data_IF_836697958018
#
_entry.id   IF_836697958018
#
_cell.length_a   1.000
_cell.length_b   1.000
_cell.length_c   1.000
_cell.angle_alpha   90.00
_cell.angle_beta   90.00
_cell.angle_gamma   90.00
#
_symmetry.space_group_name_H-M   'P 1'
#
loop_
_entity.id
_entity.type
_entity.pdbx_description
1 polymer ?
#
# COMPACT_ATOMS: atom_id res chain seq x y z
N UNK A 1 -33.14 -0.65 -12.80
CA UNK A 1 -32.07 -1.62 -12.60
C UNK A 1 -31.29 -1.59 -11.08
N UNK A 2 -31.26 -1.95 -10.24
CA UNK A 2 -30.93 -2.05 -9.06
C UNK A 2 -29.85 -3.47 -8.36
N UNK A 3 -28.94 -2.72 -8.42
CA UNK A 3 -27.31 -3.62 -7.38
C UNK A 3 -26.16 -4.19 -8.54
N UNK A 4 -25.64 -3.23 -8.67
CA UNK A 4 -24.13 -3.91 -9.20
C UNK A 4 -23.85 -4.12 -7.64
N UNK A 5 -23.80 -5.24 -7.46
CA UNK A 5 -23.16 -5.93 -6.21
C UNK A 5 -21.83 -5.01 -6.13
N UNK A 6 -22.12 -4.87 -4.62
CA UNK A 6 -20.67 -3.53 -4.04
C UNK A 6 -19.29 -4.36 -3.80
N UNK A 7 -18.75 -4.80 -5.16
CA UNK A 7 -17.46 -5.53 -5.37
C UNK A 7 -16.27 -5.16 -4.20
N UNK A 8 -15.85 -5.89 -3.21
CA UNK A 8 -15.03 -5.64 -2.71
C UNK A 8 -13.76 -5.30 -3.10
N UNK A 9 -12.67 -4.76 -3.03
CA UNK A 9 -11.29 -4.74 -3.32
C UNK A 9 -10.56 -5.27 -2.27
N UNK A 10 -9.77 -6.29 -2.77
CA UNK A 10 -8.28 -6.63 -1.77
C UNK A 10 -6.79 -6.58 -2.47
N UNK A 11 -6.21 -5.23 -1.99
CA UNK A 11 -4.63 -5.18 -2.37
C UNK A 11 -3.82 -5.73 -1.54
N UNK A 12 -3.08 -6.48 -2.33
CA UNK A 12 -1.67 -7.15 -1.54
C UNK A 12 -0.54 -6.49 -2.54
N UNK A 13 0.43 -6.29 -1.27
CA UNK A 13 1.78 -5.22 -1.89
C UNK A 13 2.98 -6.65 -1.15
N UNK A 14 3.74 -6.48 -2.13
CA UNK A 14 4.94 -7.95 -2.11
C UNK A 14 5.92 -6.46 -2.10
N UNK A 15 6.53 -6.34 -1.61
CA UNK A 15 7.69 -5.54 -1.47
C UNK A 15 8.87 -5.84 -2.53
N UNK A 16 9.59 -5.34 -3.23
CA UNK A 16 10.92 -6.31 -4.02
C UNK A 16 10.68 -7.21 -4.87
N UNK A 17 9.07 -7.40 -5.07
CA UNK A 17 8.62 -8.42 -5.97
C UNK A 17 8.94 -8.29 -7.60
N UNK A 18 9.77 -8.77 -8.41
CA UNK A 18 10.80 -8.46 -9.32
C UNK A 18 9.98 -9.18 -10.23
N UNK A 19 9.27 -8.66 -11.53
CA UNK A 19 8.67 -9.17 -13.02
C UNK A 19 9.24 -10.44 -12.65
N UNK A 20 10.29 -10.46 -13.05
CA UNK A 20 10.68 -12.34 -13.59
C UNK A 20 11.36 -13.34 -12.27
N UNK A 21 10.46 -12.91 -10.65
CA UNK A 21 10.69 -13.89 -10.01
C UNK A 21 9.59 -14.87 -10.37
N UNK A 22 9.15 -14.28 -10.97
CA UNK A 22 7.16 -15.57 -11.17
C UNK A 22 7.62 -16.68 -12.75
N UNK A 23 8.28 -17.17 -12.76
CA UNK A 23 8.44 -17.53 -14.03
C UNK A 23 7.64 -18.82 -13.87
N UNK A 24 7.38 -19.48 -15.13
CA UNK A 24 6.29 -20.61 -15.36
C UNK A 24 6.47 -21.90 -14.55
N UNK A 25 8.00 -22.09 -13.90
CA UNK A 25 8.18 -22.83 -13.35
C UNK A 25 7.57 -22.66 -11.99
N UNK A 26 8.39 -21.42 -11.46
CA UNK A 26 7.64 -20.87 -10.10
C UNK A 26 6.72 -21.24 -9.64
N UNK A 27 5.71 -20.79 -10.59
CA UNK A 27 3.82 -21.27 -10.36
C UNK A 27 4.08 -22.16 -10.27
N UNK A 28 4.32 -23.28 -10.69
CA UNK A 28 3.86 -24.61 -10.47
C UNK A 28 3.59 -24.80 -8.51
N UNK A 29 5.37 -24.34 -8.19
CA UNK A 29 5.31 -24.62 -6.51
C UNK A 29 3.99 -23.73 -5.57
N UNK A 30 3.72 -22.66 -6.91
CA UNK A 30 2.52 -21.47 -6.38
C UNK A 30 1.35 -21.74 -6.33
N UNK A 31 0.62 -22.76 -5.86
CA UNK A 31 -0.55 -22.96 -6.00
C UNK A 31 -1.90 -22.08 -5.91
N UNK A 32 -1.59 -20.95 -5.12
CA UNK A 32 -2.50 -19.61 -5.08
C UNK A 32 -2.31 -18.44 -5.81
N UNK A 33 -1.33 -18.09 -6.28
CA UNK A 33 -0.63 -17.67 -7.50
C UNK A 33 -1.06 -18.40 -8.47
N UNK A 34 -0.83 -19.29 -8.63
CA UNK A 34 -1.11 -20.04 -9.98
C UNK A 34 -2.78 -19.74 -10.53
N UNK A 35 -3.66 -20.08 -9.46
CA UNK A 35 -4.66 -19.57 -9.47
C UNK A 35 -5.50 -18.08 -9.88
N UNK A 36 -5.26 -17.46 -9.45
CA UNK A 36 -4.43 -15.53 -9.75
C UNK A 36 -4.43 -15.80 -11.12
N UNK A 37 -3.31 -16.19 -11.49
CA UNK A 37 -2.82 -15.75 -12.91
C UNK A 37 -3.68 -16.88 -13.82
N UNK A 38 -4.23 -17.64 -13.27
CA UNK A 38 -5.23 -18.90 -14.55
C UNK A 38 -6.53 -18.12 -14.81
N UNK A 39 -6.91 -17.67 -13.69
CA UNK A 39 -8.38 -17.22 -13.47
C UNK A 39 -8.62 -15.48 -13.76
N UNK A 40 -7.48 -14.85 -13.18
CA UNK A 40 -7.44 -13.52 -13.70
C UNK A 40 -6.18 -12.41 -14.95
N UNK A 41 -5.82 -11.99 -14.68
CA UNK A 41 -4.84 -10.78 -15.61
C UNK A 41 -3.65 -10.94 -14.98
N UNK A 42 -2.63 -11.05 -15.69
CA UNK A 42 -1.20 -10.72 -15.57
C UNK A 42 -0.46 -10.03 -16.45
N UNK A 43 0.36 -8.47 -15.78
CA UNK A 43 0.64 -8.51 -16.84
C UNK A 43 1.93 -8.36 -16.76
N UNK A 44 3.30 -8.29 -17.92
CA UNK A 44 4.16 -8.80 -18.25
C UNK A 44 5.52 -8.18 -16.81
N UNK A 45 5.45 -6.87 -17.26
CA UNK A 45 5.48 -6.16 -15.88
C UNK A 45 5.34 -4.84 -15.46
N UNK A 46 5.79 -4.08 -14.32
CA UNK A 46 4.77 -2.86 -14.07
C UNK A 46 6.24 -1.72 -14.08
N UNK A 47 6.47 -0.42 -14.37
CA UNK A 47 7.30 0.02 -14.68
C UNK A 47 7.25 0.79 -13.21
N UNK A 48 8.16 0.92 -12.16
CA UNK A 48 8.03 1.68 -11.18
C UNK A 48 7.94 2.78 -11.55
N UNK A 49 8.05 3.97 -10.54
CA UNK A 49 8.29 5.26 -10.87
C UNK A 49 9.70 5.96 -9.79
N UNK A 50 10.66 6.27 -10.96
CA UNK A 50 11.91 6.70 -9.98
C UNK A 50 11.31 7.88 -8.91
N UNK A 51 12.34 7.95 -7.90
CA UNK A 51 13.55 6.81 -7.74
C UNK A 51 12.97 5.28 -7.21
N UNK A 52 12.88 4.22 -7.89
CA UNK A 52 12.67 2.54 -7.28
C UNK A 52 12.77 2.12 -6.11
N UNK A 53 11.87 2.92 -5.17
CA UNK A 53 11.97 2.68 -3.71
C UNK A 53 10.84 2.24 -3.29
N UNK A 54 10.12 1.66 -2.13
CA UNK A 54 9.38 1.33 -1.41
C UNK A 54 7.99 2.42 -1.17
N UNK A 55 8.46 3.26 -0.68
CA UNK A 55 7.39 4.40 -0.03
C UNK A 55 7.09 5.31 -1.38
N UNK A 56 7.53 6.10 -2.40
CA UNK A 56 7.85 6.63 -3.60
C UNK A 56 6.61 5.77 -3.92
N UNK A 57 7.23 4.98 -4.30
CA UNK A 57 6.65 3.87 -5.47
C UNK A 57 4.96 3.25 -4.71
N UNK A 58 4.93 3.24 -3.67
CA UNK A 58 3.31 3.07 -2.67
C UNK A 58 2.44 4.07 -2.83
N UNK A 59 2.86 5.57 -2.66
CA UNK A 59 2.02 6.63 -2.66
C UNK A 59 2.04 7.03 -4.09
N UNK A 60 2.83 6.28 -5.04
CA UNK A 60 2.57 6.70 -6.77
C UNK A 60 0.60 5.39 -6.43
N UNK A 61 1.19 4.37 -6.15
CA UNK A 61 -0.02 3.23 -6.38
C UNK A 61 -1.54 3.47 -5.88
N UNK A 62 -0.75 4.83 -4.80
CA UNK A 62 -2.37 4.67 -3.79
C UNK A 62 -2.80 6.23 -4.51
N UNK A 63 -2.32 7.49 -4.55
CA UNK A 63 -1.96 8.51 -5.63
C UNK A 63 -2.55 8.69 -6.90
N UNK A 64 -2.24 7.71 -7.55
CA UNK A 64 -2.04 7.83 -9.32
C UNK A 64 -1.14 9.13 -9.81
N UNK A 65 -0.30 9.35 -8.60
CA UNK A 65 0.72 10.94 -8.94
C UNK A 65 2.21 10.40 -9.33
N UNK A 66 2.94 11.13 -9.89
CA UNK A 66 4.49 10.79 -9.66
C UNK A 66 5.06 11.66 -8.60
N UNK A 67 6.06 11.35 -8.03
CA UNK A 67 6.85 11.48 -6.89
C UNK A 67 7.05 12.86 -6.82
N UNK A 68 7.22 13.63 -8.07
CA UNK A 68 7.22 15.13 -7.68
C UNK A 68 5.92 15.94 -7.34
N UNK A 69 5.04 15.41 -7.84
CA UNK A 69 3.66 15.21 -7.36
C UNK A 69 3.35 15.27 -5.92
N UNK A 70 3.45 14.00 -5.58
CA UNK A 70 2.63 13.82 -4.22
C UNK A 70 4.23 13.69 -3.31
N UNK A 71 5.12 14.38 -3.41
CA UNK A 71 6.45 14.77 -2.80
C UNK A 71 7.03 13.70 -2.01
N UNK A 72 6.27 12.24 -1.59
CA UNK A 72 7.28 10.98 -0.94
C UNK A 72 8.25 10.92 -2.32
N UNK A 73 9.46 11.62 -2.11
CA UNK A 73 10.42 10.99 -3.43
C UNK A 73 11.61 10.16 -2.48
N UNK A 74 11.59 9.77 -1.18
CA UNK A 74 12.73 8.93 -1.05
C UNK A 74 11.97 7.84 0.12
N UNK A 75 12.68 6.63 0.78
CA UNK A 75 12.55 5.74 1.77
C UNK A 75 13.39 6.74 3.02
N UNK A 76 14.05 7.70 2.77
CA UNK A 76 14.87 8.76 3.72
C UNK A 76 14.76 10.25 2.80
N UNK A 77 14.12 11.12 3.58
CA UNK A 77 13.92 12.42 3.34
C UNK A 77 14.14 13.48 4.79
N UNK A 78 14.67 14.84 4.42
CA UNK A 78 15.05 15.49 5.50
C UNK A 78 14.23 17.08 4.47
N UNK A 79 13.62 17.81 5.55
CA UNK A 79 13.27 18.86 5.04
C UNK A 79 13.81 20.58 6.46
N UNK A 80 14.24 20.86 5.31
CA UNK A 80 15.35 21.74 5.95
C UNK A 80 14.68 23.45 6.10
N UNK A 81 13.33 22.99 6.26
CA UNK A 81 12.52 24.42 6.95
C UNK A 81 11.86 24.05 8.21
N UNK A 82 11.49 23.14 8.74
CA UNK A 82 11.53 21.86 10.00
C UNK A 82 11.89 21.53 10.47
N UNK A 83 13.12 21.33 10.34
CA UNK A 83 14.25 20.50 10.45
C UNK A 83 13.67 18.90 10.90
N UNK A 84 13.15 18.46 10.24
CA UNK A 84 12.51 17.32 10.01
C UNK A 84 12.99 16.20 9.03
N UNK A 85 13.02 14.95 9.51
CA UNK A 85 13.54 13.72 8.90
C UNK A 85 12.27 12.64 8.90
N UNK A 86 12.42 12.27 7.49
CA UNK A 86 11.61 10.93 7.27
C UNK A 86 12.32 9.81 7.21
N UNK A 87 11.80 8.98 7.79
CA UNK A 87 12.08 7.62 7.55
C UNK A 87 11.38 6.59 7.63
N UNK A 88 11.51 5.63 6.58
CA UNK A 88 10.43 4.80 6.17
C UNK A 88 9.88 3.58 7.47
N UNK A 89 9.01 3.54 8.02
CA UNK A 89 8.84 2.88 9.48
C UNK A 89 9.87 3.26 10.91
N UNK A 90 10.49 3.95 10.36
CA UNK A 90 11.70 4.24 11.44
C UNK A 90 11.98 5.44 12.52
N UNK A 91 10.70 6.74 12.49
CA UNK A 91 11.21 7.92 13.14
C UNK A 91 9.49 8.46 13.32
N UNK A 92 9.60 9.34 14.80
CA UNK A 92 8.71 9.62 14.77
C UNK A 92 7.96 10.89 13.72
N UNK A 93 8.90 11.76 13.29
CA UNK A 93 8.71 12.39 12.06
C UNK A 93 7.81 11.92 11.00
N UNK A 94 8.43 10.28 10.52
CA UNK A 94 7.43 9.96 9.51
C UNK A 94 5.65 10.25 9.35
N UNK A 95 5.38 10.18 10.92
CA UNK A 95 3.79 10.05 10.72
C UNK A 95 3.24 11.72 10.48
N UNK A 96 4.22 12.79 10.33
CA UNK A 96 3.78 14.14 10.17
C UNK A 96 3.21 14.46 9.05
N UNK A 97 1.52 14.86 8.98
CA UNK A 97 1.04 14.86 7.48
C UNK A 97 1.78 15.76 6.95
N UNK A 98 3.05 16.66 7.07
CA UNK A 98 3.60 17.31 6.24
C UNK A 98 4.06 16.94 4.95
N UNK A 99 4.17 15.63 5.22
CA UNK A 99 4.87 14.14 4.39
C UNK A 99 3.77 13.45 3.02
N UNK A 100 3.02 13.77 3.76
CA UNK A 100 1.97 12.79 2.81
C UNK A 100 0.82 13.91 2.12
N UNK A 101 0.43 15.27 2.29
CA UNK A 101 -1.17 15.98 2.66
C UNK A 101 -1.02 16.76 0.98
N UNK A 102 0.29 16.65 0.48
CA UNK A 102 0.83 17.08 -1.39
C UNK A 102 -0.51 16.42 -1.99
N UNK A 103 -0.62 14.59 -2.01
CA UNK A 103 -1.65 14.29 -2.99
C UNK A 103 -2.62 13.10 -1.99
N UNK A 104 -4.31 12.94 -2.68
CA UNK A 104 -5.00 12.29 -1.81
C UNK A 104 -4.98 10.94 -2.22
N UNK A 105 -4.26 10.12 -1.06
CA UNK A 105 -4.58 8.81 -1.62
C UNK A 105 -6.10 7.89 -1.78
N UNK A 106 -5.59 6.42 -2.29
CA UNK A 106 -7.14 6.27 -3.01
C UNK A 106 -8.52 5.71 -1.92
N UNK A 107 -7.67 5.31 -0.36
CA UNK A 107 -8.45 5.14 0.52
C UNK A 107 -8.76 6.24 1.64
N UNK A 108 -8.19 7.59 1.16
CA UNK A 108 -8.72 9.06 1.60
C UNK A 108 -10.38 9.11 0.46
N UNK A 109 -9.93 9.08 -0.91
CA UNK A 109 -10.91 9.03 -1.43
C UNK A 109 -12.38 7.83 -0.75
N UNK A 110 -11.85 6.70 -0.66
CA UNK A 110 -12.91 5.99 -0.29
C UNK A 110 -13.23 6.28 0.76
N UNK A 111 -12.68 6.33 1.80
CA UNK A 111 -13.58 7.30 3.50
C UNK A 111 -14.00 8.00 3.03
N UNK A 112 -13.86 9.69 2.26
CA UNK A 112 -15.06 10.49 2.05
C UNK A 112 -15.69 10.22 1.11
N UNK A 113 -15.60 9.02 0.21
CA UNK A 113 -16.82 8.12 -0.20
C UNK A 113 -18.25 7.45 0.74
N UNK A 114 -17.65 7.21 2.13
CA UNK A 114 -18.11 6.42 3.10
C UNK A 114 -18.20 4.99 2.69
N UNK A 115 -17.01 5.06 2.38
CA UNK A 115 -16.90 3.39 2.05
C UNK A 115 -15.18 3.00 2.98
N UNK A 116 -15.76 1.93 4.28
CA UNK A 116 -15.12 1.57 5.04
C UNK A 116 -13.37 1.09 4.40
N UNK A 117 -12.41 1.35 5.16
CA UNK A 117 -11.40 0.81 4.41
C UNK A 117 -10.68 0.20 5.73
N UNK A 118 -9.65 -0.84 5.71
CA UNK A 118 -9.20 -1.44 6.11
C UNK A 118 -7.88 -1.96 5.69
N UNK A 119 -6.81 -1.28 6.94
CA UNK A 119 -5.52 -1.71 6.41
C UNK A 119 -4.44 -2.25 7.24
N UNK A 120 -3.48 -3.36 6.95
CA UNK A 120 -3.22 -4.01 7.35
C UNK A 120 -1.60 -3.83 7.19
N UNK A 121 -0.40 -3.49 7.99
CA UNK A 121 0.77 -3.23 7.68
C UNK A 121 1.08 -2.28 6.41
N UNK A 122 0.34 -1.59 6.25
CA UNK A 122 0.17 -0.53 5.12
C UNK A 122 0.53 0.57 5.38
N UNK A 123 1.93 0.90 4.87
CA UNK A 123 2.36 2.58 4.98
C UNK A 123 1.92 3.58 4.85
N UNK A 124 1.90 4.53 6.09
CA UNK A 124 0.61 6.12 6.19
C UNK A 124 -0.41 5.57 6.81
N UNK A 125 -0.83 4.08 7.10
CA UNK A 125 -2.24 3.38 7.53
C UNK A 125 -2.46 4.43 8.92
N UNK A 126 -1.78 5.29 9.88
CA UNK A 126 -1.12 5.26 11.23
C UNK A 126 -1.42 7.15 10.98
N UNK A 127 -1.21 7.68 9.90
CA UNK A 127 -1.02 9.09 9.66
C UNK A 127 -2.82 9.40 9.03
N UNK A 128 -2.64 10.63 9.75
CA UNK A 128 -3.94 11.19 9.50
C UNK A 128 -3.97 12.15 8.27
N UNK A 129 -4.26 11.29 7.22
CA UNK A 129 -3.92 12.84 5.95
C UNK A 129 -5.15 13.14 5.22
N UNK A 130 -4.90 14.43 5.22
CA UNK A 130 -6.17 15.54 4.62
C UNK A 130 -7.21 15.28 5.63
N UNK A 131 -6.81 15.09 7.17
CA UNK A 131 -8.12 15.00 8.08
C UNK A 131 -8.67 13.33 8.33
N UNK A 132 -8.06 13.09 7.72
CA UNK A 132 -8.65 11.59 7.48
C UNK A 132 -8.37 10.38 8.15
N UNK A 133 -8.98 9.14 8.64
CA UNK A 133 -8.12 7.91 8.94
C UNK A 133 -9.08 6.81 8.57
N UNK A 134 -8.11 5.78 7.99
CA UNK A 134 -8.99 4.49 7.71
C UNK A 134 -10.11 4.09 8.48
N UNK A 135 -10.90 2.65 8.48
CA UNK A 135 -11.88 2.49 9.54
C UNK A 135 -10.77 1.47 10.15
N UNK A 136 -10.15 0.59 9.76
CA UNK A 136 -8.71 0.18 11.07
C UNK A 136 -7.75 0.60 10.17
N UNK A 137 -6.92 0.37 11.04
CA UNK A 137 -5.13 0.56 11.04
C UNK A 137 -4.40 -0.61 11.50
N UNK A 138 -4.06 -1.27 10.98
CA UNK A 138 -2.85 -1.91 12.08
C UNK A 138 -1.53 -1.84 11.45
N UNK A 139 -0.83 -0.80 12.25
CA UNK A 139 0.33 0.30 12.40
C UNK A 139 1.56 -0.72 11.52
N UNK A 140 2.57 -0.43 10.70
CA UNK A 140 3.52 -1.00 10.35
C UNK A 140 4.76 -1.01 11.89
N UNK A 141 5.07 -2.67 11.56
CA UNK A 141 6.25 -2.18 11.83
C UNK A 141 7.42 -3.04 11.82
N UNK A 142 8.84 -2.98 12.14
CA UNK A 142 9.89 -3.25 11.32
C UNK A 142 10.11 -4.86 11.34
N UNK A 143 9.60 -5.82 10.29
CA UNK A 143 10.10 -7.50 10.69
C UNK A 143 8.69 -8.36 11.04
N UNK A 144 7.47 -8.19 10.41
CA UNK A 144 6.56 -9.05 10.89
C UNK A 144 6.45 -10.29 10.40
N UNK A 145 6.43 -11.16 11.03
CA UNK A 145 6.51 -12.79 11.22
C UNK A 145 5.66 -13.15 10.50
N UNK A 146 6.47 -14.60 9.68
CA UNK A 146 5.11 -15.30 9.03
C UNK A 146 3.57 -15.45 9.66
N UNK A 147 3.28 -15.04 10.91
CA UNK A 147 2.23 -15.60 11.95
C UNK A 147 1.71 -14.46 11.81
N UNK A 148 2.72 -13.36 11.96
CA UNK A 148 1.97 -12.02 11.61
C UNK A 148 1.51 -11.62 10.55
N UNK A 149 2.26 -12.07 9.33
CA UNK A 149 1.53 -12.04 7.89
C UNK A 149 0.15 -12.84 8.09
N UNK A 150 0.12 -14.13 8.31
CA UNK A 150 -0.86 -15.16 8.24
C UNK A 150 -2.43 -14.38 8.70
N UNK A 151 -2.18 -13.60 9.84
CA UNK A 151 -3.26 -13.38 10.44
C UNK A 151 -3.75 -12.06 10.03
N UNK A 152 -2.73 -11.58 9.43
CA UNK A 152 -3.48 -10.47 8.77
C UNK A 152 -4.30 -10.55 7.64
N UNK A 153 -3.73 -11.70 7.02
CA UNK A 153 -4.31 -11.72 5.46
C UNK A 153 -5.80 -12.75 6.49
N UNK A 154 -6.10 -13.87 6.66
CA UNK A 154 -6.77 -14.14 7.40
C UNK A 154 -7.88 -12.72 7.81
N UNK A 155 -7.73 -11.86 8.88
CA UNK A 155 -8.13 -10.89 9.39
C UNK A 155 -8.72 -10.05 8.20
N UNK A 156 -8.04 -9.62 7.02
CA UNK A 156 -8.37 -8.86 5.65
C UNK A 156 -9.57 -9.89 5.26
N UNK A 157 -9.71 -11.17 5.35
CA UNK A 157 -10.54 -11.88 4.49
C UNK A 157 -11.75 -12.10 5.34
N UNK A 158 -11.39 -12.22 6.63
CA UNK A 158 -12.98 -12.05 7.50
C UNK A 158 -13.64 -10.98 7.13
N UNK A 159 -12.65 -9.19 7.54
CA UNK A 159 -13.60 -8.29 6.82
C UNK A 159 -14.12 -8.41 5.60
N UNK A 160 -13.72 -8.98 4.67
CA UNK A 160 -14.47 -9.28 2.74
C UNK A 160 -15.68 -10.06 3.03
N UNK A 161 -16.09 -11.15 3.97
CA UNK A 161 -17.25 -12.02 4.15
C UNK A 161 -18.01 -11.24 4.39
#
# INVERSE_FOLDING_TARGET
MPCLAKRKLLVFLIDGFRFDYISEEELRNLPGLREIVELGVKADYLTPEFPSLSYPNYYSLMTGHYCDVHQMIGNYMWDEQTNKSFLIGGNNDSILPMWWDASEPFWVTMMKNKRPVYMYYWPGCEVEIRHVRPTYCRNYYSYPSDRDFTTAVSDAIDVLR
#
